data_IF_871501514319
#
_entry.id   IF_871501514319
#
_cell.length_a   1.000
_cell.length_b   1.000
_cell.length_c   1.000
_cell.angle_alpha   90.00
_cell.angle_beta   90.00
_cell.angle_gamma   90.00
#
_symmetry.space_group_name_H-M   'P 1'
#
loop_
_entity.id
_entity.type
_entity.pdbx_description
1 polymer ?
#
# COMPACT_ATOMS: atom_id res chain seq x y z
N UNK A 1 -6.14 18.61 -55.42
CA UNK A 1 -7.32 18.97 -54.96
C UNK A 1 -6.60 18.33 -53.35
N UNK A 2 -5.72 19.34 -52.72
CA UNK A 2 -5.44 19.60 -51.28
C UNK A 2 -5.78 20.88 -50.89
N UNK A 3 -6.08 20.46 -49.39
CA UNK A 3 -5.91 22.01 -48.77
C UNK A 3 -8.11 22.27 -48.89
N UNK A 4 -9.01 21.40 -48.11
CA UNK A 4 -9.45 22.62 -47.16
C UNK A 4 -11.06 21.42 -46.84
N UNK A 5 -11.04 21.34 -45.26
CA UNK A 5 -11.33 21.81 -44.66
C UNK A 5 -11.06 21.20 -43.13
N UNK A 6 -9.42 21.00 -42.42
CA UNK A 6 -9.31 20.80 -40.77
C UNK A 6 -10.66 21.81 -40.19
N UNK A 7 -12.11 20.68 -39.82
CA UNK A 7 -12.73 21.61 -38.61
C UNK A 7 -12.54 22.02 -38.05
N UNK A 8 -11.81 22.88 -37.61
CA UNK A 8 -11.41 23.30 -36.34
C UNK A 8 -12.48 23.39 -35.38
N UNK A 9 -12.78 22.82 -34.63
CA UNK A 9 -13.47 22.78 -33.40
C UNK A 9 -13.63 23.97 -32.79
N UNK A 10 -14.46 24.71 -32.93
CA UNK A 10 -14.68 25.95 -31.84
C UNK A 10 -14.14 25.77 -30.58
N UNK A 11 -13.50 26.68 -29.94
CA UNK A 11 -13.02 26.55 -28.46
C UNK A 11 -14.45 26.37 -27.24
N UNK A 12 -15.33 27.33 -27.86
CA UNK A 12 -16.33 26.77 -27.43
C UNK A 12 -17.36 24.93 -27.33
N UNK A 13 -16.84 24.68 -28.67
CA UNK A 13 -17.26 23.07 -28.51
C UNK A 13 -16.23 21.81 -27.76
N UNK A 14 -15.03 22.46 -27.82
CA UNK A 14 -13.81 21.70 -26.70
C UNK A 14 -14.17 22.31 -25.69
N UNK A 15 -14.35 23.41 -24.99
CA UNK A 15 -15.07 23.77 -23.82
C UNK A 15 -16.33 23.10 -23.17
N UNK A 16 -17.00 22.75 -24.29
CA UNK A 16 -18.28 21.73 -23.93
C UNK A 16 -18.32 20.77 -23.58
N UNK A 17 -17.53 19.74 -24.27
CA UNK A 17 -16.53 18.54 -24.76
C UNK A 17 -15.88 18.12 -23.08
N UNK A 18 -15.01 19.29 -22.30
CA UNK A 18 -14.25 19.14 -21.32
C UNK A 18 -15.46 19.31 -20.17
N UNK A 19 -16.49 20.10 -20.49
CA UNK A 19 -17.40 20.52 -19.22
C UNK A 19 -17.98 19.07 -19.02
N UNK A 20 -18.86 18.48 -20.27
CA UNK A 20 -19.26 17.08 -20.21
C UNK A 20 -18.75 15.77 -19.58
N UNK A 21 -17.43 16.04 -20.16
CA UNK A 21 -16.75 14.76 -19.57
C UNK A 21 -16.62 14.93 -18.19
N UNK A 22 -15.96 15.76 -17.54
CA UNK A 22 -15.82 16.27 -15.93
C UNK A 22 -17.07 16.26 -15.36
N UNK A 23 -18.18 16.69 -16.05
CA UNK A 23 -19.59 16.19 -15.18
C UNK A 23 -19.92 15.38 -15.47
N UNK A 24 -19.24 13.88 -16.69
CA UNK A 24 -19.52 12.94 -16.44
C UNK A 24 -18.98 11.70 -15.17
N UNK A 25 -17.72 12.49 -15.56
CA UNK A 25 -16.63 12.48 -14.22
C UNK A 25 -17.20 12.21 -13.09
N UNK A 26 -17.56 13.55 -12.73
CA UNK A 26 -17.82 14.13 -11.51
C UNK A 26 -19.60 12.69 -10.99
N UNK A 27 -20.34 13.08 -11.91
CA UNK A 27 -21.55 12.01 -11.90
C UNK A 27 -21.51 10.55 -11.55
N UNK A 28 -20.21 10.28 -12.40
CA UNK A 28 -19.68 8.51 -12.01
C UNK A 28 -18.98 8.17 -10.26
N UNK A 29 -18.49 9.95 -10.39
CA UNK A 29 -17.41 9.55 -9.07
C UNK A 29 -18.62 9.92 -7.33
N UNK A 30 -19.33 10.73 -7.70
CA UNK A 30 -20.61 10.97 -6.94
C UNK A 30 -21.78 10.00 -6.90
N UNK A 31 -21.81 9.39 -8.05
CA UNK A 31 -23.12 8.11 -7.66
C UNK A 31 -21.96 6.88 -7.39
N UNK A 32 -20.68 6.58 -6.88
CA UNK A 32 -19.93 5.90 -6.67
C UNK A 32 -20.24 5.91 -5.02
N UNK A 33 -21.15 6.68 -4.25
CA UNK A 33 -20.86 6.99 -3.18
C UNK A 33 -22.38 6.46 -2.43
N UNK A 34 -23.08 5.74 -3.43
CA UNK A 34 -24.40 5.12 -2.83
C UNK A 34 -23.70 3.73 -2.04
N UNK A 35 -23.53 4.00 -0.69
CA UNK A 35 -23.95 2.76 0.17
C UNK A 35 -25.50 2.93 0.50
N UNK A 36 -26.00 2.30 -0.43
CA UNK A 36 -27.13 1.77 -0.32
C UNK A 36 -27.72 0.52 0.14
N UNK A 37 -27.75 0.24 1.27
CA UNK A 37 -28.04 -0.59 1.73
C UNK A 37 -29.18 -1.91 0.88
N UNK A 38 -28.57 -2.92 0.23
CA UNK A 38 -29.61 -3.65 -0.47
C UNK A 38 -29.99 -4.72 0.78
N UNK A 39 -30.81 -4.77 0.75
CA UNK A 39 -31.62 -6.48 1.17
C UNK A 39 -31.99 -6.94 0.47
N UNK A 40 -30.86 -8.34 0.70
CA UNK A 40 -31.06 -9.64 -0.65
C UNK A 40 -29.94 -10.27 -0.15
N UNK A 41 -29.45 -11.42 0.43
CA UNK A 41 -28.94 -12.30 1.08
C UNK A 41 -27.36 -11.56 1.06
N UNK A 42 -27.78 -11.37 2.40
CA UNK A 42 -25.80 -10.61 2.62
C UNK A 42 -24.93 -12.02 2.74
N UNK A 43 -23.84 -12.20 2.20
CA UNK A 43 -22.68 -12.29 2.71
C UNK A 43 -22.23 -11.22 3.44
N UNK A 44 -21.95 -11.53 4.84
CA UNK A 44 -21.66 -10.75 5.98
C UNK A 44 -20.63 -10.04 5.29
N UNK A 45 -19.65 -9.95 4.93
CA UNK A 45 -18.88 -8.59 4.63
C UNK A 45 -18.49 -7.47 5.85
N UNK A 46 -17.41 -7.52 5.92
CA UNK A 46 -17.06 -6.79 7.53
C UNK A 46 -17.40 -4.68 6.86
N UNK A 47 -18.12 -4.11 8.22
CA UNK A 47 -17.92 -2.75 8.19
C UNK A 47 -16.99 -1.95 7.40
N UNK A 48 -17.31 -0.71 6.86
CA UNK A 48 -16.26 0.28 6.22
C UNK A 48 -16.25 0.46 4.88
N UNK A 49 -16.07 1.68 4.64
CA UNK A 49 -16.00 2.55 3.45
C UNK A 49 -15.25 1.99 2.72
N UNK A 50 -15.12 2.00 1.06
CA UNK A 50 -14.11 1.38 0.35
C UNK A 50 -13.45 3.34 -0.23
N UNK A 51 -14.07 4.05 0.07
CA UNK A 51 -13.46 5.52 -0.03
C UNK A 51 -13.52 6.23 -1.51
N UNK A 52 -12.79 6.42 -2.06
CA UNK A 52 -13.30 7.37 -3.28
C UNK A 52 -12.68 6.43 -4.51
N UNK A 53 -13.32 6.54 -5.67
CA UNK A 53 -13.36 5.26 -6.60
C UNK A 53 -11.53 5.01 -7.12
N UNK A 54 -11.23 3.66 -7.57
CA UNK A 54 -10.06 3.58 -7.71
C UNK A 54 -8.55 3.97 -6.88
N UNK A 55 -8.74 5.03 -6.02
CA UNK A 55 -7.93 5.30 -5.33
C UNK A 55 -7.95 4.41 -4.06
N UNK A 56 -9.39 4.44 -3.15
CA UNK A 56 -10.07 4.27 -1.98
C UNK A 56 -9.46 5.19 -1.11
N UNK A 57 -8.81 4.95 0.08
CA UNK A 57 -8.00 6.05 0.94
C UNK A 57 -6.60 6.19 1.33
N UNK A 58 -6.23 5.38 -0.02
CA UNK A 58 -4.74 5.01 -0.18
C UNK A 58 -3.95 6.53 0.23
N UNK A 59 -4.60 7.91 -0.48
CA UNK A 59 -4.11 9.02 -0.70
C UNK A 59 -3.53 9.57 1.56
N UNK A 60 -4.51 9.13 1.77
CA UNK A 60 -5.34 9.62 3.24
C UNK A 60 -3.94 8.59 4.19
N UNK A 61 -3.70 7.67 3.84
CA UNK A 61 -2.66 6.68 4.51
C UNK A 61 -1.60 7.46 4.13
N UNK A 62 -1.40 7.20 3.07
CA UNK A 62 -0.14 7.28 2.55
C UNK A 62 0.63 9.07 3.28
N UNK A 63 -0.56 10.04 3.17
CA UNK A 63 -0.67 11.18 4.13
C UNK A 63 -0.36 11.27 5.59
N UNK A 64 -0.76 10.47 6.00
CA UNK A 64 -0.78 10.22 7.98
C UNK A 64 0.71 9.16 7.48
N UNK A 65 0.99 8.50 7.03
CA UNK A 65 2.72 7.84 7.01
C UNK A 65 3.56 8.95 6.64
N UNK A 66 3.28 9.68 6.04
CA UNK A 66 4.33 11.18 5.71
C UNK A 66 4.68 11.71 6.95
N UNK A 67 3.20 12.46 7.87
CA UNK A 67 3.43 12.68 9.18
C UNK A 67 3.60 11.99 10.06
N UNK A 68 4.04 10.80 9.80
CA UNK A 68 4.23 9.60 11.02
C UNK A 68 2.86 9.49 11.99
N UNK A 69 1.76 9.73 11.33
CA UNK A 69 0.35 9.55 11.96
C UNK A 69 -0.39 8.51 11.52
N UNK A 70 0.29 6.89 11.24
CA UNK A 70 -0.43 6.39 10.27
C UNK A 70 -0.87 5.07 11.84
N UNK A 71 -0.48 4.78 13.04
CA UNK A 71 -1.26 4.41 14.05
C UNK A 71 -2.50 5.19 13.99
N UNK A 72 -2.78 6.76 14.52
CA UNK A 72 -3.66 7.31 14.38
C UNK A 72 -5.06 6.80 13.59
N UNK A 73 -4.13 6.95 12.26
CA UNK A 73 -5.31 6.45 11.18
C UNK A 73 -5.80 5.61 11.03
N UNK A 74 -4.80 4.24 12.00
CA UNK A 74 -5.83 3.25 11.40
C UNK A 74 -6.37 3.26 12.76
N UNK A 75 -6.53 3.95 14.51
CA UNK A 75 -7.32 3.67 15.24
C UNK A 75 -8.36 4.54 14.91
N UNK A 76 -8.37 5.55 14.30
CA UNK A 76 -9.40 6.34 14.11
C UNK A 76 -11.00 5.30 13.01
N UNK A 77 -9.79 4.25 13.03
CA UNK A 77 -11.18 3.22 11.86
C UNK A 77 -11.29 2.02 12.69
N UNK A 78 -10.61 1.76 13.54
CA UNK A 78 -10.80 0.50 14.71
C UNK A 78 -12.33 1.64 15.39
N UNK A 79 -12.01 2.29 16.09
CA UNK A 79 -12.78 3.34 16.60
C UNK A 79 -14.28 3.39 16.11
N UNK A 80 -14.40 3.31 14.45
CA UNK A 80 -15.33 3.84 13.99
C UNK A 80 -15.76 2.65 13.31
N UNK A 81 -15.54 1.51 13.01
CA UNK A 81 -16.14 0.04 12.12
C UNK A 81 -15.77 -0.86 12.82
N UNK A 82 -15.21 -1.20 13.99
CA UNK A 82 -14.09 -2.01 14.87
C UNK A 82 -13.12 -2.78 14.36
N UNK A 83 -12.51 -3.71 14.88
CA UNK A 83 -10.69 -4.16 14.96
C UNK A 83 -10.85 -4.67 13.55
N UNK A 84 -12.07 -5.26 12.46
CA UNK A 84 -12.42 -5.82 11.30
C UNK A 84 -13.13 -5.25 10.91
N UNK A 85 -12.53 -4.33 10.05
CA UNK A 85 -13.31 -3.61 8.77
C UNK A 85 -12.49 -3.56 7.14
N UNK A 86 -12.93 -3.20 6.19
CA UNK A 86 -12.99 -2.79 4.89
C UNK A 86 -12.62 -1.37 4.62
N UNK A 87 -11.98 -1.62 3.34
CA UNK A 87 -11.63 -0.48 2.56
C UNK A 87 -10.93 -0.84 1.26
N UNK A 88 -10.41 0.52 0.89
CA UNK A 88 -9.27 -0.01 -0.47
C UNK A 88 -8.57 0.85 -0.19
N UNK A 89 -7.05 0.10 -0.93
CA UNK A 89 -5.99 0.36 -0.62
C UNK A 89 -5.03 -0.28 -1.81
N UNK A 90 -4.09 1.44 -2.17
CA UNK A 90 -3.17 1.11 -3.30
C UNK A 90 -4.38 0.08 -4.70
N UNK A 91 -5.63 0.62 -4.86
CA UNK A 91 -6.44 0.63 -5.89
C UNK A 91 -7.63 -1.24 -5.66
N UNK A 92 -6.73 -1.67 -4.54
CA UNK A 92 -7.06 -3.47 -4.00
C UNK A 92 -8.62 -3.12 -2.59
N UNK A 93 -9.89 -3.85 -2.93
CA UNK A 93 -10.58 -3.56 -2.11
C UNK A 93 -9.51 -4.66 -0.74
N UNK A 94 -9.58 -3.83 0.47
CA UNK A 94 -8.64 -4.80 1.51
C UNK A 94 -9.87 -4.60 2.66
N UNK A 95 -9.31 -5.96 3.05
CA UNK A 95 -9.96 -6.44 4.76
C UNK A 95 -8.56 -5.78 5.74
N UNK A 96 -9.00 -4.88 6.46
CA UNK A 96 -7.78 -4.82 7.49
C UNK A 96 -8.46 -5.86 8.75
N UNK A 97 -6.93 -6.22 9.35
CA UNK A 97 -7.51 -6.88 10.54
C UNK A 97 -6.66 -6.55 11.74
N UNK A 98 -6.93 -6.27 12.60
CA UNK A 98 -6.09 -5.34 14.13
C UNK A 98 -6.51 -6.57 15.03
N UNK A 99 -5.27 -6.99 15.71
CA UNK A 99 -5.40 -7.86 17.26
C UNK A 99 -4.56 -8.86 17.22
N UNK A 100 -4.41 -9.23 17.85
CA UNK A 100 -3.29 -10.14 18.13
C UNK A 100 -3.90 -11.70 17.69
N UNK A 101 -5.24 -11.89 17.93
CA UNK A 101 -6.25 -12.72 17.45
C UNK A 101 -5.90 -13.26 16.03
N UNK A 102 -6.08 -11.81 15.34
CA UNK A 102 -6.46 -11.61 13.85
C UNK A 102 -4.65 -11.85 13.52
N UNK A 103 -3.64 -11.20 13.66
CA UNK A 103 -2.66 -12.10 13.23
C UNK A 103 -1.80 -13.01 13.42
N UNK A 104 -2.73 -14.00 14.60
CA UNK A 104 -2.38 -15.22 14.81
C UNK A 104 -3.07 -16.29 13.59
N UNK A 105 -4.20 -15.87 13.36
CA UNK A 105 -4.97 -16.16 12.39
C UNK A 105 -4.33 -15.73 10.71
N UNK A 106 -3.49 -14.92 10.22
CA UNK A 106 -3.00 -14.46 9.35
C UNK A 106 -2.12 -15.71 9.25
N UNK A 107 -0.99 -15.51 10.25
CA UNK A 107 0.19 -16.48 10.34
C UNK A 107 0.35 -18.06 10.42
N UNK A 108 -0.60 -18.28 11.10
CA UNK A 108 -0.96 -20.00 11.54
C UNK A 108 -1.62 -20.58 10.70
N UNK A 109 -2.43 -19.78 9.75
CA UNK A 109 -3.11 -20.04 8.09
C UNK A 109 -2.22 -21.05 7.99
N UNK A 110 -1.81 -22.10 7.56
CA UNK A 110 -1.34 -23.40 6.61
C UNK A 110 -1.36 -23.23 5.30
N UNK A 111 -2.84 -22.76 4.82
CA UNK A 111 -2.91 -22.65 3.90
C UNK A 111 -2.44 -21.68 2.94
N UNK A 112 -1.25 -21.26 1.73
CA UNK A 112 -0.72 -20.57 1.89
C UNK A 112 -1.13 -20.29 0.24
N UNK A 113 -2.09 -21.09 -0.35
CA UNK A 113 -2.71 -20.53 -1.33
C UNK A 113 -4.04 -19.68 -0.71
N UNK A 114 -4.09 -20.06 -0.07
CA UNK A 114 -5.75 -18.80 0.37
C UNK A 114 -5.23 -17.77 1.23
N UNK A 115 -3.95 -17.50 1.91
CA UNK A 115 -3.53 -16.25 2.03
C UNK A 115 -2.16 -15.96 2.17
N UNK A 116 -2.02 -15.91 0.14
CA UNK A 116 -0.34 -15.56 -0.10
C UNK A 116 -0.26 -14.19 0.29
N UNK A 117 0.89 -13.65 0.27
CA UNK A 117 1.60 -12.47 0.29
C UNK A 117 1.53 -11.70 -1.10
N UNK A 118 0.62 -10.93 -1.39
CA UNK A 118 0.34 -9.98 -2.52
C UNK A 118 0.84 -8.62 -2.20
N UNK A 119 1.91 -8.20 -2.21
CA UNK A 119 2.68 -6.66 -2.23
C UNK A 119 1.94 -5.74 -3.73
N UNK A 120 1.85 -4.51 -3.22
CA UNK A 120 1.18 -3.69 -4.03
C UNK A 120 2.66 -3.64 -5.34
N UNK A 121 1.67 -3.49 -6.53
CA UNK A 121 2.44 -3.19 -7.55
C UNK A 121 3.83 -2.61 -8.21
N UNK A 122 4.14 -1.44 -7.41
CA UNK A 122 5.22 -0.40 -6.97
C UNK A 122 6.32 -1.35 -6.51
N UNK A 123 6.11 -2.35 -5.57
CA UNK A 123 7.42 -3.15 -4.78
C UNK A 123 7.61 -4.26 -6.06
N UNK A 124 6.66 -4.94 -6.41
CA UNK A 124 7.14 -5.42 -7.73
C UNK A 124 7.93 -4.91 -8.71
N UNK A 125 7.58 -3.84 -9.29
CA UNK A 125 8.54 -2.87 -10.16
C UNK A 125 9.96 -2.12 -9.41
N UNK A 126 9.93 -1.72 -8.11
CA UNK A 126 11.45 -1.91 -7.58
C UNK A 126 12.24 -2.45 -7.43
N UNK A 127 11.57 -4.32 -6.58
CA UNK A 127 12.66 -5.17 -6.62
C UNK A 127 12.61 -6.41 -8.02
N UNK A 128 11.84 -6.26 -8.58
CA UNK A 128 11.36 -7.24 -9.25
C UNK A 128 10.48 -8.20 -8.89
N UNK A 129 10.30 -9.79 -10.22
CA UNK A 129 9.12 -10.24 -9.75
C UNK A 129 9.67 -11.85 -9.26
N UNK A 130 10.96 -11.68 -9.06
CA UNK A 130 11.35 -12.92 -7.95
C UNK A 130 11.96 -12.25 -6.87
N UNK A 131 10.92 -11.30 -6.11
CA UNK A 131 11.89 -10.82 -4.94
C UNK A 131 11.05 -11.79 -3.57
N UNK A 132 11.89 -11.56 -2.66
CA UNK A 132 11.64 -12.21 -1.54
C UNK A 132 10.13 -12.19 -0.76
N UNK A 133 9.61 -10.78 -1.40
CA UNK A 133 8.38 -10.66 -0.05
C UNK A 133 7.46 -11.06 -1.56
N UNK A 134 7.36 -11.19 -2.70
CA UNK A 134 6.06 -12.01 -3.90
C UNK A 134 6.40 -13.45 -3.73
N UNK A 135 7.95 -14.22 -3.41
CA UNK A 135 7.77 -15.61 -3.73
C UNK A 135 6.80 -16.10 -2.57
N UNK A 136 6.74 -17.47 -2.85
CA UNK A 136 5.46 -18.35 -2.10
C UNK A 136 5.71 -20.12 -2.43
N UNK A 137 5.60 -20.73 -1.23
CA UNK A 137 6.10 -21.73 -1.47
C UNK A 137 7.21 -22.24 -0.90
N UNK A 138 7.66 -23.13 -2.21
CA UNK A 138 9.37 -23.94 -2.18
C UNK A 138 10.13 -23.08 -2.61
N UNK A 139 10.14 -22.16 -3.82
CA UNK A 139 10.87 -20.92 -3.75
C UNK A 139 11.21 -20.35 -2.67
N UNK A 140 9.67 -19.64 -2.06
CA UNK A 140 10.36 -18.90 -0.63
C UNK A 140 10.97 -19.50 0.29
N UNK A 141 11.21 -20.60 0.42
CA UNK A 141 11.31 -21.68 1.63
C UNK A 141 13.31 -21.71 1.27
N UNK A 142 13.48 -21.86 -0.38
CA UNK A 142 14.31 -22.01 -0.91
C UNK A 142 15.63 -20.98 -0.51
N UNK A 143 15.30 -19.86 -1.12
CA UNK A 143 15.46 -18.39 -0.84
C UNK A 143 15.98 -17.44 0.68
N UNK A 144 14.71 -17.81 1.35
CA UNK A 144 14.54 -17.47 2.66
C UNK A 144 15.73 -18.43 3.44
N UNK A 145 16.18 -20.04 3.22
CA UNK A 145 17.20 -20.70 3.84
C UNK A 145 17.67 -20.22 3.44
N UNK A 146 18.63 -19.78 1.64
CA UNK A 146 19.75 -19.35 1.65
C UNK A 146 19.88 -17.98 2.73
N UNK A 147 19.32 -17.18 2.81
CA UNK A 147 19.22 -16.27 3.39
C UNK A 147 19.41 -15.80 4.94
N UNK A 148 18.78 -16.84 5.36
CA UNK A 148 19.27 -17.82 7.10
C UNK A 148 20.46 -17.82 7.46
N UNK A 149 21.03 -18.50 6.37
CA UNK A 149 22.87 -18.33 6.61
C UNK A 149 23.53 -17.20 7.21
N UNK A 150 23.28 -16.09 6.86
CA UNK A 150 23.70 -15.28 6.75
C UNK A 150 23.69 -14.21 7.94
N UNK A 151 22.41 -14.62 8.34
CA UNK A 151 21.34 -14.42 9.83
C UNK A 151 22.03 -15.03 11.01
N UNK A 152 23.19 -16.36 10.80
CA UNK A 152 23.76 -17.25 11.96
C UNK A 152 23.83 -16.26 13.16
N UNK A 153 23.80 -16.75 14.31
CA UNK A 153 24.15 -15.88 15.63
C UNK A 153 25.73 -15.79 15.39
N UNK A 154 26.52 -16.88 14.39
CA UNK A 154 28.30 -16.86 14.53
C UNK A 154 28.18 -15.76 13.40
N UNK A 155 27.55 -15.51 12.32
CA UNK A 155 27.99 -14.60 11.00
C UNK A 155 27.75 -13.21 11.82
N UNK A 156 26.73 -13.36 13.07
CA UNK A 156 25.78 -11.73 12.83
C UNK A 156 27.27 -11.34 14.09
N UNK A 157 28.17 -12.01 15.13
CA UNK A 157 28.88 -11.37 16.02
C UNK A 157 30.10 -11.09 14.84
N UNK A 158 29.77 -11.68 13.92
CA UNK A 158 31.40 -11.31 13.18
C UNK A 158 31.11 -9.69 12.27
N UNK A 159 29.31 -9.23 12.72
CA UNK A 159 29.21 -8.37 11.26
C UNK A 159 29.40 -7.20 12.70
N UNK A 160 28.90 -7.81 14.19
CA UNK A 160 29.42 -6.43 15.05
C UNK A 160 30.38 -5.68 14.91
N UNK A 161 31.58 -6.09 14.84
CA UNK A 161 32.57 -5.53 15.03
C UNK A 161 32.97 -4.70 13.75
N UNK A 162 32.48 -5.21 12.52
CA UNK A 162 32.51 -3.95 11.21
C UNK A 162 32.01 -3.19 11.35
N UNK A 163 30.68 -3.34 12.02
CA UNK A 163 29.47 -2.72 12.00
C UNK A 163 29.99 -1.31 12.98
N UNK A 164 30.53 -1.73 14.52
CA UNK A 164 31.04 -0.51 15.35
C UNK A 164 31.94 -0.08 14.81
N UNK A 165 32.98 -0.63 14.19
CA UNK A 165 34.00 0.19 13.21
C UNK A 165 33.55 1.34 12.48
N UNK A 166 32.59 1.48 11.82
CA UNK A 166 32.03 1.74 10.34
C UNK A 166 31.44 3.08 11.64
N UNK A 167 30.28 2.86 12.18
CA UNK A 167 29.99 3.47 12.74
C UNK A 167 30.35 4.39 13.49
N UNK A 168 31.79 4.15 14.34
CA UNK A 168 32.24 5.05 14.90
C UNK A 168 33.25 5.78 13.80
N UNK A 169 33.74 5.05 12.76
CA UNK A 169 34.59 5.97 11.75
C UNK A 169 33.47 7.52 11.16
N UNK A 170 32.18 6.72 11.02
CA UNK A 170 31.40 7.87 10.73
C UNK A 170 31.11 8.91 11.42
N UNK A 171 31.11 8.94 12.99
CA UNK A 171 30.88 9.62 14.05
C UNK A 171 31.83 10.27 14.27
N UNK A 172 32.85 10.11 14.29
CA UNK A 172 34.22 10.91 14.41
C UNK A 172 34.18 11.78 13.05
N UNK A 173 34.20 11.33 11.88
CA UNK A 173 34.08 12.09 10.53
C UNK A 173 33.32 13.12 10.56
N UNK A 174 32.01 13.18 10.71
CA UNK A 174 30.84 13.49 10.21
C UNK A 174 30.46 14.10 11.66
N UNK A 175 30.08 14.09 12.65
CA UNK A 175 29.29 14.62 13.36
C UNK A 175 30.03 15.10 14.74
N UNK A 176 31.47 14.97 14.81
CA UNK A 176 31.89 14.95 16.06
C UNK A 176 32.57 16.68 15.86
N UNK A 177 31.97 17.54 16.92
CA UNK A 177 32.02 19.21 16.91
C UNK A 177 31.08 19.54 16.29
N UNK A 178 30.04 18.73 15.50
CA UNK A 178 28.50 19.63 14.62
C UNK A 178 27.80 19.41 16.07
N UNK A 179 27.28 20.79 15.61
CA UNK A 179 25.70 20.92 16.61
C UNK A 179 24.65 20.49 15.89
N UNK A 180 24.44 20.19 14.99
CA UNK A 180 23.06 19.57 14.16
C UNK A 180 24.00 18.56 12.87
N UNK A 181 22.75 17.54 13.02
CA UNK A 181 22.98 16.44 12.19
C UNK A 181 22.23 16.63 10.56
N UNK A 182 22.99 17.14 9.94
CA UNK A 182 22.01 17.29 8.44
C UNK A 182 21.72 15.92 7.98
#
# INVERSE_FOLDING_TARGET
MVHKVQQEMSAGEVFLLILATLLIFLFLFGCSSSSGSSRGSRKRVPPGSLGIPLIGQSLSFLRAMKKNMAEDWVQRKINKYGPIFKLNLFGTPTVFLCGPAANKFIFSTADADALANKPPPSITRILGAHNLLELSGADHKRVRGALAFFLRPEMLKSYVGKIDTQVKEHVSTHWQGQTTVT
#
